data_IF_540921561807
#
_entry.id   IF_540921561807
#
_cell.length_a   1.000
_cell.length_b   1.000
_cell.length_c   1.000
_cell.angle_alpha   90.00
_cell.angle_beta   90.00
_cell.angle_gamma   90.00
#
_symmetry.space_group_name_H-M   'P 1'
#
loop_
_entity.id
_entity.type
_entity.pdbx_description
1 polymer ?
#
# COMPACT_ATOMS: atom_id res chain seq x y z
N UNK A 1 -11.05 9.99 8.80
CA UNK A 1 -9.56 9.49 8.41
C UNK A 1 -9.68 9.11 6.87
N UNK A 2 -9.11 9.99 6.52
CA UNK A 2 -9.15 10.00 4.89
C UNK A 2 -7.98 9.32 4.18
N UNK A 3 -7.20 9.09 4.77
CA UNK A 3 -5.98 9.05 4.48
C UNK A 3 -5.54 7.23 4.41
N UNK A 4 -5.98 6.62 5.57
CA UNK A 4 -5.96 5.12 5.93
C UNK A 4 -7.22 4.40 4.84
N UNK A 5 -7.89 5.16 4.73
CA UNK A 5 -9.19 4.77 3.42
C UNK A 5 -8.51 4.95 2.25
N UNK A 6 -7.65 5.97 2.12
CA UNK A 6 -7.76 5.55 0.38
C UNK A 6 -6.22 4.82 0.35
N UNK A 7 -5.24 4.78 1.20
CA UNK A 7 -4.33 3.68 1.59
C UNK A 7 -5.20 2.22 0.93
N UNK A 8 -5.38 2.05 2.16
CA UNK A 8 -6.66 0.73 1.39
C UNK A 8 -7.27 0.29 0.27
N UNK A 9 -7.63 1.53 -0.35
CA UNK A 9 -8.86 1.28 -1.04
C UNK A 9 -7.68 1.15 -2.58
N UNK A 10 -6.27 2.08 -2.66
CA UNK A 10 -5.12 2.08 -3.60
C UNK A 10 -4.45 0.32 -3.31
N UNK A 11 -4.29 0.32 -1.90
CA UNK A 11 -4.02 -1.50 -1.77
C UNK A 11 -4.56 -2.27 -2.32
N UNK A 12 -6.27 -2.61 -1.95
CA UNK A 12 -7.09 -2.96 -2.25
C UNK A 12 -7.55 -3.26 -4.10
N UNK A 13 -7.38 -2.15 -4.85
CA UNK A 13 -7.60 -2.05 -5.59
C UNK A 13 -6.16 -2.43 -7.00
N UNK A 14 -4.76 -2.77 -6.24
CA UNK A 14 -4.07 -3.07 -6.85
C UNK A 14 -4.00 -4.50 -7.06
N UNK A 15 -3.96 -4.90 -8.89
CA UNK A 15 -3.82 -6.08 -9.04
C UNK A 15 -2.93 -7.31 -9.05
N UNK A 16 -2.00 -7.59 -10.13
CA UNK A 16 -0.79 -8.00 -9.71
C UNK A 16 0.79 -6.77 -9.96
N UNK A 17 0.32 -5.54 -9.62
CA UNK A 17 0.96 -4.95 -9.59
C UNK A 17 1.01 -4.45 -8.00
N UNK A 18 1.55 -5.15 -6.69
CA UNK A 18 1.74 -4.96 -5.23
C UNK A 18 2.83 -3.77 -5.40
N UNK A 19 1.81 -2.93 -5.18
CA UNK A 19 2.92 -1.12 -4.46
C UNK A 19 3.56 -1.75 -3.56
N UNK A 20 5.32 -1.26 -3.13
CA UNK A 20 5.69 -0.40 -2.30
C UNK A 20 5.50 0.45 -1.51
N UNK A 21 5.68 0.47 -0.57
CA UNK A 21 5.35 1.76 0.87
C UNK A 21 5.76 3.36 0.15
N UNK A 22 6.74 3.41 -0.94
CA UNK A 22 6.89 3.85 -1.65
C UNK A 22 6.31 4.54 -3.09
N UNK A 23 5.98 3.51 -3.46
CA UNK A 23 5.00 3.51 -4.17
C UNK A 23 3.70 4.46 -3.90
N UNK A 24 3.18 3.81 -2.61
CA UNK A 24 2.02 4.67 -2.09
C UNK A 24 2.20 5.60 -1.85
N UNK A 25 3.41 6.32 -1.13
CA UNK A 25 4.19 7.62 -0.94
C UNK A 25 3.45 8.70 -2.17
N UNK A 26 4.29 8.02 -3.32
CA UNK A 26 4.17 9.14 -4.74
C UNK A 26 2.89 8.93 -4.71
N UNK A 27 2.08 8.08 -5.26
CA UNK A 27 0.61 8.39 -5.33
C UNK A 27 -0.11 9.28 -4.66
N UNK A 28 -0.05 9.04 -3.16
CA UNK A 28 -0.66 10.34 -2.45
C UNK A 28 0.07 11.83 -2.22
N UNK A 29 1.66 11.44 -2.70
CA UNK A 29 1.69 13.17 -3.04
C UNK A 29 1.82 13.58 -4.26
N UNK A 30 0.91 12.51 -5.39
CA UNK A 30 0.50 13.26 -6.63
C UNK A 30 -0.74 13.58 -5.97
N UNK A 31 -1.96 13.22 -5.29
CA UNK A 31 -3.16 13.71 -4.61
C UNK A 31 -2.69 14.86 -3.62
N UNK A 32 -1.85 15.60 -3.62
CA UNK A 32 -1.68 16.28 -2.68
C UNK A 32 -1.70 16.37 -0.97
N UNK A 33 -1.42 14.56 -1.08
CA UNK A 33 -1.53 13.94 0.28
C UNK A 33 0.23 14.28 0.67
N UNK A 34 0.85 15.05 1.70
CA UNK A 34 1.89 14.88 1.73
C UNK A 34 1.88 13.67 3.15
N UNK A 35 3.01 12.78 2.41
CA UNK A 35 3.12 11.53 3.90
C UNK A 35 4.06 10.97 3.91
N UNK A 36 5.28 10.61 4.56
CA UNK A 36 6.03 9.92 5.08
C UNK A 36 5.84 8.31 4.59
N UNK A 37 6.86 7.64 4.40
CA UNK A 37 7.06 6.14 4.55
C UNK A 37 6.63 5.55 5.41
N UNK A 38 7.03 5.87 6.95
CA UNK A 38 7.22 5.22 7.86
C UNK A 38 5.80 5.36 8.46
N UNK A 39 4.96 6.64 8.27
CA UNK A 39 3.60 6.81 8.12
C UNK A 39 2.82 5.94 7.52
N UNK A 40 3.05 5.46 6.06
CA UNK A 40 2.37 4.33 5.79
C UNK A 40 2.73 3.17 6.37
N UNK A 41 3.86 2.87 6.77
CA UNK A 41 3.97 1.50 7.08
C UNK A 41 3.56 1.35 8.44
N UNK A 42 3.30 2.37 9.19
CA UNK A 42 2.64 2.05 10.64
C UNK A 42 1.27 1.43 10.20
N UNK A 43 0.41 2.44 9.03
CA UNK A 43 -0.54 2.50 8.96
C UNK A 43 -1.06 0.90 8.27
N UNK A 44 -0.22 0.67 7.34
CA UNK A 44 -0.12 -0.77 6.68
C UNK A 44 -0.02 -2.35 7.77
N UNK A 45 0.47 -1.96 8.59
CA UNK A 45 0.44 -2.53 10.11
C UNK A 45 -0.66 -2.38 10.66
N UNK A 46 -1.11 -1.45 11.21
CA UNK A 46 -2.91 -0.96 11.38
C UNK A 46 -3.58 -1.63 11.08
N UNK A 47 -3.38 -2.10 9.50
CA UNK A 47 -4.46 -2.49 9.01
C UNK A 47 -4.44 -4.14 8.44
N UNK A 48 -3.40 -4.78 9.20
CA UNK A 48 -2.88 -6.26 8.75
C UNK A 48 -2.94 -6.60 7.46
N UNK A 49 -1.81 -5.39 6.52
CA UNK A 49 -1.85 -5.68 5.39
C UNK A 49 -0.24 -6.62 5.33
N UNK A 50 -0.01 -8.07 4.71
CA UNK A 50 1.32 -8.69 4.51
C UNK A 50 2.22 -7.63 3.50
N UNK A 51 3.27 -8.07 4.19
CA UNK A 51 4.59 -7.23 3.22
C UNK A 51 4.07 -7.39 1.73
N UNK A 52 4.39 -6.55 1.05
CA UNK A 52 4.82 -6.25 -0.26
C UNK A 52 5.44 -7.60 -1.20
N UNK A 53 6.27 -8.05 -0.19
CA UNK A 53 7.18 -9.36 -0.42
C UNK A 53 6.10 -10.38 -0.16
N UNK A 54 5.80 -10.63 0.46
CA UNK A 54 4.30 -11.44 1.17
C UNK A 54 3.36 -11.79 -0.11
N UNK A 55 2.95 -10.39 -0.46
CA UNK A 55 2.10 -10.29 -1.62
C UNK A 55 2.48 -11.19 -2.90
N UNK A 56 3.85 -10.59 -3.01
CA UNK A 56 4.59 -11.05 -4.40
C UNK A 56 4.54 -12.44 -4.73
N UNK A 57 4.85 -12.86 -3.54
CA UNK A 57 4.95 -14.36 -3.55
C UNK A 57 3.89 -15.26 -3.54
N UNK A 58 2.37 -14.55 -2.96
CA UNK A 58 1.06 -15.21 -2.78
C UNK A 58 0.95 -15.12 -4.21
N UNK A 59 1.02 -13.56 -4.94
CA UNK A 59 0.45 -13.63 -6.29
C UNK A 59 1.33 -14.77 -7.12
N UNK A 60 2.47 -14.96 -7.44
CA UNK A 60 3.44 -16.00 -8.65
C UNK A 60 3.10 -17.32 -7.55
N UNK A 61 2.66 -17.86 -6.36
CA UNK A 61 2.00 -19.14 -6.10
C UNK A 61 0.59 -19.81 -6.99
N UNK A 62 -0.48 -18.35 -7.11
CA UNK A 62 -1.59 -18.57 -7.37
C UNK A 62 -1.37 -18.84 -8.97
N UNK A 63 -0.54 -18.42 -9.60
CA UNK A 63 0.24 -19.39 -11.09
C UNK A 63 0.77 -19.88 -11.74
#
# INVERSE_FOLDING_TARGET
EAVRHRIKAMIEGEGSAILSDDAIVERLNGDGIEIARRTVAKYRESLRIPSSIQRRRENRADR
#
